data_IF_472321405093
#
_entry.id   IF_472321405093
#
_cell.length_a   1.000
_cell.length_b   1.000
_cell.length_c   1.000
_cell.angle_alpha   90.00
_cell.angle_beta   90.00
_cell.angle_gamma   90.00
#
_symmetry.space_group_name_H-M   'P 1'
#
loop_
_entity.id
_entity.type
_entity.pdbx_description
1 polymer ?
#
# COMPACT_ATOMS: atom_id res chain seq x y z
N UNK A 1 -24.06 -9.25 15.74
CA UNK A 1 -23.97 -8.50 17.50
C UNK A 1 -22.65 -7.86 17.21
N UNK A 2 -22.63 -6.71 17.03
CA UNK A 2 -21.22 -5.46 17.34
C UNK A 2 -21.01 -5.60 18.61
N UNK A 3 -19.71 -6.17 18.59
CA UNK A 3 -18.80 -6.66 19.74
C UNK A 3 -18.75 -5.46 20.63
N UNK A 4 -19.08 -5.59 21.81
CA UNK A 4 -18.63 -4.03 22.50
C UNK A 4 -17.02 -3.72 22.72
N UNK A 5 -17.24 -2.35 22.39
CA UNK A 5 -15.41 -1.96 22.31
C UNK A 5 -14.84 -1.62 20.91
N UNK A 6 -15.95 -2.02 19.55
CA UNK A 6 -14.96 -2.59 18.35
C UNK A 6 -15.69 -0.81 17.35
N UNK A 7 -14.04 -0.04 16.91
CA UNK A 7 -14.49 0.67 16.42
C UNK A 7 -14.77 0.56 15.21
N UNK A 8 -15.36 1.63 14.22
CA UNK A 8 -16.03 1.25 12.63
C UNK A 8 -14.68 0.93 11.76
N UNK A 9 -13.32 1.29 12.05
CA UNK A 9 -12.62 0.44 11.49
C UNK A 9 -12.27 -0.74 11.15
N UNK A 10 -12.67 -1.41 12.77
CA UNK A 10 -12.14 -2.73 13.26
C UNK A 10 -13.48 -3.49 12.52
N UNK A 11 -14.89 -2.72 12.21
CA UNK A 11 -15.63 -3.96 11.63
C UNK A 11 -15.74 -3.62 10.41
N UNK A 12 -15.31 -2.55 9.53
CA UNK A 12 -14.65 -2.60 8.27
C UNK A 12 -14.06 -3.98 7.63
N UNK A 13 -13.09 -3.99 8.73
CA UNK A 13 -12.00 -4.92 8.12
C UNK A 13 -12.56 -6.49 8.62
N UNK A 14 -13.51 -6.62 9.48
CA UNK A 14 -13.92 -8.25 9.84
C UNK A 14 -15.10 -8.26 8.80
N UNK A 15 -15.96 -7.51 8.38
CA UNK A 15 -16.85 -7.49 7.49
C UNK A 15 -16.50 -7.69 5.60
N UNK A 16 -14.95 -7.55 6.15
CA UNK A 16 -14.69 -7.08 4.72
C UNK A 16 -14.27 -8.52 3.67
N UNK A 17 -14.74 -9.38 4.20
CA UNK A 17 -14.50 -10.88 3.85
C UNK A 17 -12.69 -10.83 3.00
N UNK A 18 -11.58 -10.54 3.92
CA UNK A 18 -10.02 -10.38 4.30
C UNK A 18 -9.66 -9.24 3.11
N UNK A 19 -10.50 -8.12 3.12
CA UNK A 19 -10.27 -6.81 2.35
C UNK A 19 -10.49 -6.67 1.11
N UNK A 20 -10.94 -7.58 0.98
CA UNK A 20 -12.38 -8.02 -0.71
C UNK A 20 -13.39 -6.33 -0.74
N UNK A 21 -14.21 -6.41 0.15
CA UNK A 21 -15.19 -5.30 0.54
C UNK A 21 -15.83 -5.49 -1.17
N UNK A 22 -16.66 -4.21 -1.22
CA UNK A 22 -17.14 -4.47 -2.93
C UNK A 22 -16.09 -3.47 -4.28
N UNK A 23 -14.61 -3.79 -3.76
CA UNK A 23 -13.12 -3.23 -4.73
C UNK A 23 -13.81 -3.32 -6.02
N UNK A 24 -14.00 -4.81 -6.38
CA UNK A 24 -14.09 -4.94 -7.54
C UNK A 24 -15.33 -4.84 -8.60
N UNK A 25 -16.54 -4.38 -7.91
CA UNK A 25 -17.65 -4.36 -8.59
C UNK A 25 -17.14 -2.75 -8.40
N UNK A 26 -17.02 -2.05 -7.58
CA UNK A 26 -16.98 -0.49 -7.88
C UNK A 26 -15.71 0.38 -8.80
N UNK A 27 -14.41 -0.98 -9.10
CA UNK A 27 -13.68 -1.09 -9.93
C UNK A 27 -14.45 -0.46 -11.60
N UNK A 28 -15.73 -1.54 -11.92
CA UNK A 28 -16.15 -2.27 -13.04
C UNK A 28 -17.32 -0.75 -13.59
N UNK A 29 -17.61 -0.22 -12.06
CA UNK A 29 -18.79 1.02 -12.35
C UNK A 29 -18.10 2.36 -13.03
N UNK A 30 -18.06 2.22 -14.38
CA UNK A 30 -18.08 3.72 -14.50
C UNK A 30 -18.52 5.02 -14.71
N UNK A 31 -19.61 4.72 -13.94
CA UNK A 31 -20.06 5.71 -13.22
C UNK A 31 -20.18 6.88 -12.21
N UNK A 32 -19.24 6.24 -11.49
CA UNK A 32 -18.07 6.77 -10.47
C UNK A 32 -17.14 7.11 -10.52
N UNK A 33 -15.87 8.07 -9.82
CA UNK A 33 -14.81 8.36 -10.24
C UNK A 33 -14.36 8.29 -8.67
N UNK A 34 -14.57 8.12 -7.52
CA UNK A 34 -14.19 7.42 -6.34
C UNK A 34 -14.78 6.55 -5.57
N UNK A 35 -14.29 5.90 -4.51
CA UNK A 35 -14.87 4.77 -3.57
C UNK A 35 -15.51 5.35 -2.48
N UNK A 36 -16.46 4.84 -1.97
CA UNK A 36 -16.90 5.23 -0.61
C UNK A 36 -15.82 4.91 0.48
N UNK A 37 -16.42 5.79 2.34
CA UNK A 37 -15.45 5.86 2.89
C UNK A 37 -15.01 4.58 3.39
N UNK A 38 -16.02 3.36 3.44
CA UNK A 38 -15.79 1.50 3.83
C UNK A 38 -14.91 1.32 2.76
N UNK A 39 -14.58 1.19 1.30
CA UNK A 39 -13.83 0.82 0.41
C UNK A 39 -12.14 1.66 0.25
N UNK A 40 -12.49 3.02 0.44
CA UNK A 40 -11.00 4.21 0.91
C UNK A 40 -10.67 3.31 1.80
N UNK A 41 -11.58 2.93 3.10
CA UNK A 41 -10.27 2.70 4.14
C UNK A 41 -10.06 0.97 3.66
N UNK A 42 -10.41 0.40 3.01
CA UNK A 42 -9.88 -0.76 2.87
C UNK A 42 -8.86 -1.11 1.92
N UNK A 43 -8.66 0.20 0.65
CA UNK A 43 -7.65 0.72 -0.23
C UNK A 43 -6.42 0.41 0.29
N UNK A 44 -6.25 0.87 1.39
CA UNK A 44 -4.83 1.33 1.91
C UNK A 44 -4.42 0.25 2.59
N UNK A 45 -4.93 -0.68 2.54
CA UNK A 45 -3.97 -2.48 2.66
C UNK A 45 -3.47 -2.46 1.43
N UNK A 46 -4.14 -2.74 0.21
CA UNK A 46 -3.72 -2.73 -1.21
C UNK A 46 -2.56 -1.57 -1.40
N UNK A 47 -2.29 -0.57 -0.82
CA UNK A 47 -1.30 0.59 -0.82
C UNK A 47 -2.07 1.50 -1.73
N UNK A 48 -3.43 1.66 -1.98
CA UNK A 48 -3.69 3.05 -2.47
C UNK A 48 -4.32 4.11 -1.31
N UNK A 49 -4.15 5.05 -1.97
CA UNK A 49 -5.11 6.52 -0.87
C UNK A 49 -6.01 6.99 -2.00
N UNK A 50 -7.03 6.99 -1.75
CA UNK A 50 -7.97 8.00 -2.66
C UNK A 50 -7.72 9.71 -1.80
N UNK A 51 -7.72 10.71 -3.18
CA UNK A 51 -6.62 11.58 -2.52
C UNK A 51 -7.75 12.85 -3.25
N UNK A 52 -7.78 13.81 -3.36
CA UNK A 52 -8.72 14.63 -4.50
C UNK A 52 -7.70 15.95 -4.73
N UNK A 53 -7.42 16.72 -5.98
CA UNK A 53 -6.95 17.74 -5.66
C UNK A 53 -6.96 19.14 -4.88
N UNK A 54 -6.06 19.22 -4.40
CA UNK A 54 -6.30 20.34 -3.44
C UNK A 54 -6.30 21.68 -3.84
N UNK A 55 -5.47 21.87 -5.12
CA UNK A 55 -5.36 23.12 -5.62
C UNK A 55 -7.04 23.67 -6.50
N UNK A 56 -7.72 22.59 -6.85
CA UNK A 56 -8.56 22.61 -7.36
C UNK A 56 -10.04 22.84 -7.30
N UNK A 57 -9.93 22.24 -5.28
CA UNK A 57 -10.72 21.83 -4.36
C UNK A 57 -11.41 23.10 -4.59
N UNK A 58 -10.91 23.88 -4.01
CA UNK A 58 -12.18 25.51 -3.44
C UNK A 58 -12.38 25.79 -4.94
N UNK A 59 -11.89 26.00 -6.21
CA UNK A 59 -12.50 26.41 -7.33
C UNK A 59 -13.80 25.39 -7.52
N UNK A 60 -13.94 24.36 -7.90
CA UNK A 60 -14.81 23.26 -8.06
C UNK A 60 -15.75 22.97 -7.26
N UNK A 61 -16.16 23.62 -5.49
CA UNK A 61 -16.96 23.60 -4.52
C UNK A 61 -17.52 25.16 -5.16
N UNK A 62 -17.06 25.91 -5.06
CA UNK A 62 -17.29 27.28 -5.59
C UNK A 62 -18.51 27.14 -6.74
N UNK A 63 -18.12 26.24 -7.48
CA UNK A 63 -18.87 26.13 -9.64
C UNK A 63 -19.76 24.82 -9.05
N UNK A 64 -20.03 24.03 -7.73
CA UNK A 64 -20.74 23.23 -7.91
C UNK A 64 -20.58 21.46 -8.39
N UNK A 65 -19.20 21.80 -8.72
CA UNK A 65 -18.53 20.80 -9.23
C UNK A 65 -17.97 19.39 -8.22
N UNK A 66 -18.04 18.16 -8.64
CA UNK A 66 -17.26 17.06 -8.19
C UNK A 66 -15.74 17.82 -8.04
N UNK A 67 -14.98 17.03 -6.45
CA UNK A 67 -13.84 16.78 -6.43
C UNK A 67 -13.13 15.77 -7.75
N UNK A 68 -12.37 16.49 -8.12
CA UNK A 68 -11.53 15.94 -8.95
C UNK A 68 -10.47 14.59 -8.08
N UNK A 69 -10.88 13.58 -8.18
CA UNK A 69 -10.55 12.47 -7.50
C UNK A 69 -9.82 11.92 -8.13
N UNK A 70 -8.13 11.53 -7.21
CA UNK A 70 -6.88 11.05 -7.62
C UNK A 70 -6.42 9.95 -6.74
N UNK A 71 -5.74 9.21 -6.93
CA UNK A 71 -5.36 8.29 -6.53
C UNK A 71 -3.04 8.14 -6.21
N UNK A 72 -3.33 7.63 -4.85
CA UNK A 72 -1.66 7.62 -4.82
C UNK A 72 -1.64 6.32 -4.54
N UNK A 73 -0.33 5.23 -5.22
CA UNK A 73 0.06 4.23 -4.90
C UNK A 73 1.39 4.10 -4.05
N UNK A 74 1.24 3.21 -3.02
CA UNK A 74 2.88 3.20 -2.54
C UNK A 74 3.37 1.29 -3.15
N UNK A 75 4.78 1.80 -3.39
CA UNK A 75 5.26 0.80 -3.66
C UNK A 75 5.73 0.11 -2.30
N UNK A 76 5.99 -1.17 -2.17
CA UNK A 76 6.16 -1.75 -0.99
C UNK A 76 8.03 -2.03 -1.23
N UNK A 77 9.10 -1.47 -0.67
CA UNK A 77 10.25 -1.62 -1.09
C UNK A 77 11.17 -1.82 0.29
N UNK A 78 10.89 -4.04 0.73
CA UNK A 78 12.36 -3.51 1.99
C UNK A 78 13.61 -3.13 1.81
N UNK A 79 13.56 -2.39 3.00
CA UNK A 79 15.27 -1.89 2.98
C UNK A 79 15.61 -0.87 1.83
N UNK A 80 14.41 -0.18 1.27
CA UNK A 80 14.57 1.07 -0.33
C UNK A 80 15.35 0.28 -0.90
N UNK A 81 15.70 -0.81 -1.19
CA UNK A 81 16.52 -1.55 -2.39
C UNK A 81 15.25 -1.09 -3.56
N UNK A 82 15.74 -1.21 -4.58
CA UNK A 82 14.98 -1.69 -6.11
C UNK A 82 15.85 -2.18 -6.90
N UNK A 83 15.83 -2.36 -8.22
CA UNK A 83 16.74 -2.84 -8.87
C UNK A 83 16.55 -1.69 -10.26
N UNK A 84 17.44 -1.29 -10.82
CA UNK A 84 17.43 -0.17 -12.10
C UNK A 84 16.19 -0.53 -12.73
N UNK A 85 15.87 -1.98 -13.48
CA UNK A 85 14.92 -2.01 -13.96
C UNK A 85 13.28 -1.69 -13.03
N UNK A 86 13.42 -2.21 -12.11
CA UNK A 86 12.35 -1.82 -11.28
C UNK A 86 11.85 -0.28 -10.91
N UNK A 87 13.02 0.64 -11.36
CA UNK A 87 13.09 2.06 -11.01
C UNK A 87 12.70 2.46 -12.36
N UNK A 88 13.23 2.16 -13.14
CA UNK A 88 12.31 2.74 -14.75
C UNK A 88 11.17 1.88 -14.92
N UNK A 89 10.83 1.16 -14.55
CA UNK A 89 9.13 0.74 -14.89
C UNK A 89 8.36 1.69 -13.86
N UNK A 90 8.49 1.79 -12.69
CA UNK A 90 7.82 2.74 -12.09
C UNK A 90 7.78 4.42 -12.17
N UNK A 91 9.47 4.50 -13.23
CA UNK A 91 9.14 6.25 -13.45
C UNK A 91 8.19 6.21 -14.88
N UNK A 92 8.42 5.16 -14.94
CA UNK A 92 7.18 4.60 -16.96
C UNK A 92 5.80 4.91 -16.43
N UNK A 93 5.60 4.28 -15.57
CA UNK A 93 4.10 4.27 -14.73
C UNK A 93 3.86 5.91 -14.57
N UNK A 94 4.46 6.62 -13.38
CA UNK A 94 4.08 7.28 -13.29
C UNK A 94 4.12 8.79 -14.44
N UNK A 95 4.83 8.03 -15.05
CA UNK A 95 4.63 9.30 -16.76
C UNK A 95 3.44 8.78 -17.05
N UNK A 96 2.91 8.03 -17.44
CA UNK A 96 1.74 7.31 -18.22
C UNK A 96 0.08 7.47 -17.39
N UNK A 97 0.29 7.01 -16.24
CA UNK A 97 -0.59 7.24 -15.43
C UNK A 97 -0.90 7.93 -14.59
N UNK A 98 0.10 8.66 -13.58
CA UNK A 98 -0.05 9.61 -12.85
C UNK A 98 0.63 10.81 -13.19
N UNK A 99 0.74 11.97 -12.17
CA UNK A 99 1.10 13.42 -12.39
C UNK A 99 2.54 13.48 -12.87
N UNK A 100 3.78 12.27 -13.34
CA UNK A 100 5.04 12.51 -13.78
C UNK A 100 5.99 12.69 -12.72
N UNK A 101 5.76 12.70 -11.41
CA UNK A 101 6.87 12.19 -10.68
C UNK A 101 6.86 11.32 -9.17
N UNK A 102 7.84 10.75 -9.08
CA UNK A 102 8.26 10.23 -7.94
C UNK A 102 8.19 10.84 -6.86
N UNK A 103 7.93 10.39 -5.65
CA UNK A 103 7.69 10.61 -4.13
C UNK A 103 8.58 9.85 -3.17
N UNK A 104 9.56 10.20 -2.73
CA UNK A 104 10.35 8.84 -2.09
C UNK A 104 9.56 9.47 -0.30
N UNK A 105 9.61 8.87 0.38
CA UNK A 105 8.96 8.24 1.58
C UNK A 105 10.35 8.07 2.31
N UNK A 106 9.88 9.09 4.11
CA UNK A 106 10.77 8.51 4.84
C UNK A 106 10.19 7.02 5.54
N UNK A 107 10.33 6.56 4.83
CA UNK A 107 9.84 5.11 5.03
C UNK A 107 10.70 4.18 4.21
N UNK A 108 11.37 4.43 3.23
CA UNK A 108 12.02 3.84 2.04
C UNK A 108 10.98 3.44 0.87
N UNK A 109 10.26 3.83 0.73
CA UNK A 109 9.40 3.41 0.33
C UNK A 109 8.85 4.83 -1.25
N UNK A 110 8.78 4.32 -2.32
CA UNK A 110 8.16 5.02 -3.23
C UNK A 110 6.60 5.52 -3.45
N UNK A 111 5.97 6.33 -3.83
CA UNK A 111 4.69 6.63 -4.37
C UNK A 111 4.33 7.32 -5.51
N UNK A 112 3.48 6.86 -6.21
CA UNK A 112 3.64 7.03 -7.71
C UNK A 112 1.50 8.06 -7.22
N UNK A 113 2.00 9.78 -7.82
CA UNK A 113 0.36 10.31 -7.46
C UNK A 113 -0.23 10.25 -8.81
N UNK A 114 -1.72 10.73 -8.69
CA UNK A 114 -2.30 11.57 -9.96
C UNK A 114 -2.82 10.60 -10.81
N UNK A 115 -3.00 9.09 -10.04
CA UNK A 115 -3.40 8.17 -11.10
C UNK A 115 -5.42 8.20 -11.09
N UNK A 116 -5.26 8.06 -12.03
CA UNK A 116 -7.23 8.48 -12.31
C UNK A 116 -7.84 6.54 -11.52
N UNK A 117 -9.16 6.98 -11.07
CA UNK A 117 -9.39 5.44 -10.61
C UNK A 117 -9.71 4.55 -12.10
N UNK A 118 -10.14 4.84 -13.68
CA UNK A 118 -10.35 4.04 -14.92
C UNK A 118 -8.85 3.29 -14.89
N UNK A 119 -7.51 3.88 -14.65
CA UNK A 119 -6.35 3.33 -14.33
C UNK A 119 -5.75 2.33 -13.39
N UNK A 120 -6.17 2.40 -12.59
CA UNK A 120 -5.90 1.98 -10.99
C UNK A 120 -5.45 0.33 -11.36
N UNK A 121 -6.61 -0.47 -12.10
CA UNK A 121 -6.38 -1.59 -12.19
C UNK A 121 -4.88 -1.80 -13.16
N UNK A 122 -4.85 -1.26 -14.06
CA UNK A 122 -3.67 -1.30 -15.11
C UNK A 122 -2.87 -0.92 -14.43
N UNK A 123 -2.68 0.12 -13.70
CA UNK A 123 -1.21 0.00 -12.81
C UNK A 123 -0.80 -0.04 -11.99
N UNK A 124 -1.98 -1.43 -11.56
CA UNK A 124 -2.00 -2.06 -10.30
C UNK A 124 -1.05 -3.44 -10.99
N UNK A 125 -1.59 -3.98 -12.20
CA UNK A 125 -1.27 -5.00 -13.13
C UNK A 125 0.55 -4.95 -13.62
N UNK A 126 1.12 -3.62 -13.54
CA UNK A 126 2.23 -3.13 -14.54
C UNK A 126 2.94 -3.01 -13.22
N UNK A 127 2.58 -2.39 -11.65
CA UNK A 127 3.32 -2.96 -11.03
C UNK A 127 4.23 -4.34 -10.70
N UNK A 128 2.65 -5.00 -10.31
CA UNK A 128 3.08 -6.64 -10.03
C UNK A 128 4.01 -6.92 -11.73
N UNK A 129 4.05 -6.74 -12.64
CA UNK A 129 4.86 -7.10 -14.02
C UNK A 129 6.43 -6.69 -13.65
N UNK A 130 6.53 -5.80 -13.13
CA UNK A 130 7.78 -4.63 -12.54
C UNK A 130 8.53 -5.55 -11.36
N UNK A 131 7.97 -6.83 -10.77
CA UNK A 131 8.34 -7.64 -9.27
C UNK A 131 8.33 -6.52 -8.46
N UNK A 132 7.32 -5.64 -8.45
CA UNK A 132 7.23 -4.95 -7.18
C UNK A 132 5.53 -5.48 -6.20
N UNK A 133 5.23 -4.94 -4.98
CA UNK A 133 4.14 -4.85 -4.65
C UNK A 133 3.64 -4.04 -3.88
N UNK A 134 2.48 -3.65 -3.72
CA UNK A 134 1.83 -2.58 -2.83
C UNK A 134 1.24 -3.16 -1.85
N UNK A 135 0.76 -4.33 -1.81
CA UNK A 135 0.20 -4.48 -0.56
C UNK A 135 0.83 -4.86 1.06
N UNK A 136 -0.24 -4.40 1.93
CA UNK A 136 0.57 -3.51 2.99
C UNK A 136 1.49 -2.49 3.00
N UNK A 137 1.54 -1.77 2.15
CA UNK A 137 2.46 -0.44 2.11
C UNK A 137 2.12 0.40 2.57
N UNK A 138 0.56 0.16 3.22
CA UNK A 138 -0.67 1.47 3.31
C UNK A 138 -1.30 0.73 4.46
N UNK A 139 -2.29 0.87 5.13
CA UNK A 139 -3.20 0.17 6.51
C UNK A 139 -2.53 -0.07 7.31
N UNK A 140 -3.60 -0.78 8.41
CA UNK A 140 -3.70 -1.50 9.92
C UNK A 140 -2.60 -3.05 9.91
N UNK A 141 -1.34 -2.65 8.72
CA UNK A 141 -0.70 -3.80 9.20
C UNK A 141 0.88 -3.83 8.96
N UNK A 142 1.51 -4.38 9.02
CA UNK A 142 2.87 -3.98 8.96
C UNK A 142 3.50 -4.12 8.20
N UNK A 143 4.10 -2.33 8.15
CA UNK A 143 4.48 -1.55 7.04
C UNK A 143 5.33 -2.03 6.10
N UNK A 144 6.06 -1.53 5.21
CA UNK A 144 7.04 -1.46 4.54
C UNK A 144 8.28 -1.66 5.93
N UNK A 145 9.18 -2.22 5.87
CA UNK A 145 10.31 -2.58 6.79
C UNK A 145 11.56 -2.00 6.62
N UNK A 146 12.22 -1.02 7.18
CA UNK A 146 13.52 -0.32 7.29
C UNK A 146 14.75 -0.80 7.63
N UNK A 147 15.62 -0.44 6.82
CA UNK A 147 17.21 -0.59 6.82
C UNK A 147 17.97 0.42 7.62
N UNK A 148 19.11 0.48 8.10
CA UNK A 148 19.55 1.82 7.86
C UNK A 148 20.56 1.67 6.89
N UNK A 149 21.30 2.73 5.69
CA UNK A 149 21.68 2.39 5.10
C UNK A 149 23.61 3.43 5.37
N UNK A 150 24.03 2.22 5.58
CA UNK A 150 25.31 2.20 5.61
C UNK A 150 26.86 2.10 4.55
N UNK A 151 27.11 2.62 3.86
CA UNK A 151 27.87 1.79 2.22
C UNK A 151 29.43 1.47 2.86
N UNK A 152 29.58 1.66 3.60
CA UNK A 152 30.90 1.66 4.09
C UNK A 152 30.91 -0.03 4.72
N UNK A 153 29.88 -0.42 5.31
CA UNK A 153 30.01 -2.13 6.08
C UNK A 153 29.13 -2.91 5.43
N UNK A 154 29.64 -3.16 3.76
CA UNK A 154 29.21 -3.67 2.30
C UNK A 154 28.05 -4.83 3.15
N UNK A 155 29.36 -5.95 4.04
CA UNK A 155 28.72 -7.33 4.47
C UNK A 155 27.76 -7.19 5.43
N UNK A 156 28.00 -7.00 6.53
CA UNK A 156 27.26 -6.62 7.54
C UNK A 156 25.61 -6.01 6.93
N UNK A 157 25.02 -5.13 5.94
CA UNK A 157 24.31 -4.45 5.58
C UNK A 157 23.62 -5.32 4.69
N UNK A 158 24.24 -6.21 3.70
CA UNK A 158 23.38 -7.38 3.45
C UNK A 158 22.47 -8.29 4.38
N UNK A 159 23.59 -8.84 4.86
CA UNK A 159 22.80 -9.40 6.23
C UNK A 159 21.58 -9.11 7.00
N UNK A 160 21.81 -7.46 7.24
CA UNK A 160 20.42 -7.23 7.90
C UNK A 160 19.32 -7.04 6.28
N UNK A 161 20.11 -6.52 5.42
CA UNK A 161 19.09 -6.16 4.60
C UNK A 161 18.23 -7.69 4.02
N UNK A 162 18.97 -8.57 3.88
CA UNK A 162 18.38 -9.81 3.83
C UNK A 162 17.46 -10.04 4.95
N UNK A 163 17.62 -10.21 6.26
CA UNK A 163 17.12 -10.53 7.35
C UNK A 163 15.66 -9.70 7.24
N UNK A 164 15.77 -8.45 6.94
CA UNK A 164 14.98 -7.52 6.97
C UNK A 164 13.44 -7.72 5.61
N UNK A 165 14.26 -8.04 4.39
CA UNK A 165 13.49 -8.65 3.62
C UNK A 165 12.59 -10.03 3.47
N UNK A 166 13.21 -11.14 4.12
CA UNK A 166 12.28 -11.87 5.00
C UNK A 166 11.70 -11.75 5.80
N UNK A 167 11.90 -11.20 6.71
CA UNK A 167 10.63 -10.73 7.54
C UNK A 167 9.71 -9.81 7.12
N UNK A 168 9.78 -8.90 6.11
CA UNK A 168 8.98 -8.64 5.46
C UNK A 168 8.35 -8.72 4.64
N UNK A 169 8.48 -10.03 4.51
CA UNK A 169 7.80 -11.45 3.77
C UNK A 169 7.21 -12.16 4.17
N UNK A 170 7.67 -12.73 5.27
CA UNK A 170 6.73 -13.13 6.68
C UNK A 170 5.52 -12.61 7.04
N UNK A 171 5.74 -11.35 7.26
CA UNK A 171 4.93 -10.48 7.82
C UNK A 171 3.83 -9.61 6.60
N UNK A 172 3.95 -10.24 5.68
CA UNK A 172 2.76 -9.73 4.38
C UNK A 172 1.58 -10.42 4.48
N UNK A 173 0.73 -9.67 4.23
CA UNK A 173 -0.59 -10.16 4.39
C UNK A 173 -0.89 -11.02 3.15
N UNK A 174 -1.53 -12.79 3.47
CA UNK A 174 -1.63 -13.60 2.92
C UNK A 174 -3.09 -13.59 1.89
N UNK A 175 -3.90 -12.44 2.03
CA UNK A 175 -4.92 -12.84 1.50
C UNK A 175 -5.10 -12.35 -0.01
N UNK A 176 -5.86 -13.34 -0.52
CA UNK A 176 -6.34 -13.66 -2.00
C UNK A 176 -6.98 -12.69 -2.42
N UNK A 177 -7.47 -11.73 -1.97
CA UNK A 177 -8.33 -10.40 -2.05
C UNK A 177 -7.57 -9.30 -2.97
N UNK A 178 -5.86 -9.26 -2.79
CA UNK A 178 -5.37 -8.66 -3.63
C UNK A 178 -4.93 -9.10 -4.83
N UNK A 179 -4.88 -10.16 -5.51
CA UNK A 179 -4.68 -10.99 -6.40
C UNK A 179 -5.73 -11.11 -7.37
N UNK A 180 -7.13 -10.97 -6.62
CA UNK A 180 -7.98 -11.03 -7.57
C UNK A 180 -8.80 -10.08 -7.50
N UNK A 181 -8.94 -9.06 -7.15
CA UNK A 181 -9.05 -7.96 -7.51
C UNK A 181 -7.97 -7.26 -8.76
N UNK A 182 -6.69 -7.76 -9.06
CA UNK A 182 -6.02 -6.42 -9.70
C UNK A 182 -5.38 -7.54 -10.17
N UNK A 183 -5.08 -8.59 -10.23
CA UNK A 183 -4.29 -8.94 -11.45
C UNK A 183 -5.30 -10.69 -11.80
N UNK A 184 -6.65 -10.58 -11.60
CA UNK A 184 -7.75 -10.99 -12.33
C UNK A 184 -7.27 -12.53 -11.96
N UNK A 185 -6.51 -13.27 -11.21
CA UNK A 185 -6.66 -14.24 -10.22
C UNK A 185 -8.55 -14.95 -10.02
N UNK A 186 -8.45 -16.12 -10.72
CA UNK A 186 -9.96 -16.65 -10.08
C UNK A 186 -9.93 -17.01 -8.73
N UNK A 187 -10.98 -17.28 -7.92
CA UNK A 187 -11.38 -17.16 -6.58
C UNK A 187 -10.95 -18.12 -6.08
N UNK A 188 -10.08 -18.84 -5.80
CA UNK A 188 -10.15 -20.63 -4.87
C UNK A 188 -10.81 -20.46 -3.77
N UNK A 189 -12.01 -21.47 -3.68
CA UNK A 189 -12.22 -21.18 -2.62
C UNK A 189 -11.15 -22.32 -1.51
N UNK A 190 -10.44 -21.87 -0.75
CA UNK A 190 -9.81 -22.30 0.42
C UNK A 190 -10.48 -21.74 2.11
N UNK A 191 -11.00 -23.18 2.40
CA UNK A 191 -11.79 -22.92 3.31
C UNK A 191 -11.00 -22.17 5.05
N UNK A 192 -10.91 -21.89 5.33
CA UNK A 192 -11.06 -21.25 6.96
C UNK A 192 -9.30 -20.66 7.50
N UNK A 193 -8.37 -20.74 6.55
CA UNK A 193 -7.05 -19.89 6.75
C UNK A 193 -6.95 -19.14 5.57
N UNK A 194 -7.40 -18.22 5.29
CA UNK A 194 -6.83 -17.16 3.86
C UNK A 194 -6.09 -16.11 4.88
N UNK A 195 -5.95 -15.57 5.77
CA UNK A 195 -5.06 -15.01 6.65
C UNK A 195 -4.59 -15.31 8.13
N UNK A 196 -3.87 -15.71 8.00
CA UNK A 196 -3.18 -16.84 9.28
C UNK A 196 -2.59 -16.54 10.36
N UNK A 197 -1.85 -15.04 9.87
CA UNK A 197 -0.92 -13.98 10.58
C UNK A 197 -2.31 -12.95 11.19
N UNK A 198 -2.91 -12.13 10.38
CA UNK A 198 -3.76 -11.47 11.14
C UNK A 198 -4.83 -11.94 11.13
N UNK A 199 -5.66 -12.58 10.92
CA UNK A 199 -6.92 -12.79 10.97
C UNK A 199 -7.83 -12.28 10.23
N UNK A 200 -8.97 -11.86 10.54
CA UNK A 200 -10.26 -10.81 9.57
C UNK A 200 -9.78 -9.30 9.95
N UNK A 201 -9.69 -8.99 11.31
CA UNK A 201 -9.64 -7.66 11.70
C UNK A 201 -8.57 -7.38 11.58
N UNK A 202 -6.97 -8.01 11.41
CA UNK A 202 -6.19 -7.83 10.79
C UNK A 202 -5.73 -7.22 12.18
N UNK A 203 -4.19 -5.89 12.17
CA UNK A 203 -3.74 -4.94 13.55
C UNK A 203 -4.85 -3.96 13.61
N UNK A 204 -4.61 -3.66 15.36
CA UNK A 204 -5.40 -2.30 15.49
C UNK A 204 -5.07 -0.93 14.70
N UNK A 205 -3.86 -1.16 14.75
CA UNK A 205 -2.95 0.14 14.09
C UNK A 205 -2.09 -0.54 13.46
N UNK A 206 -1.24 0.36 12.19
CA UNK A 206 -0.40 -0.09 11.33
C UNK A 206 0.93 -0.02 12.28
N UNK A 207 1.74 -1.28 12.20
CA UNK A 207 2.86 -1.45 12.85
C UNK A 207 4.14 -1.08 11.75
N UNK A 208 5.36 -1.01 12.44
CA UNK A 208 6.73 -0.39 11.94
C UNK A 208 7.72 -0.80 12.09
N UNK A 209 8.63 -1.59 11.46
CA UNK A 209 9.63 -2.22 11.77
C UNK A 209 11.14 -1.45 10.88
N UNK A 210 11.72 -1.44 11.83
CA UNK A 210 13.53 -0.75 11.34
C UNK A 210 14.55 -1.65 12.00
N UNK A 211 14.86 -1.96 10.76
CA UNK A 211 16.70 -2.91 11.55
C UNK A 211 17.75 -1.44 11.49
N UNK A 212 18.50 -1.69 12.94
CA UNK A 212 20.02 -0.34 12.56
C UNK A 212 21.20 -1.74 13.21
N UNK A 213 22.32 -0.99 12.79
CA UNK A 213 23.40 -1.78 13.75
C UNK A 213 23.57 -0.67 14.85
N UNK A 214 23.72 -0.60 15.95
CA UNK A 214 24.25 -0.49 17.33
C UNK A 214 24.76 1.16 17.36
N UNK A 215 25.73 0.85 16.72
CA UNK A 215 27.16 1.84 16.63
C UNK A 215 26.76 2.75 15.50
N UNK A 216 25.51 2.83 14.90
CA UNK A 216 25.63 3.71 13.27
C UNK A 216 24.12 3.95 13.50
N UNK A 217 23.30 4.37 14.79
CA UNK A 217 22.01 4.45 14.66
C UNK A 217 22.13 6.32 14.37
N UNK A 218 21.22 5.89 13.02
CA UNK A 218 21.06 7.58 12.51
C UNK A 218 19.97 8.31 13.39
N UNK A 219 20.34 9.68 13.74
CA UNK A 219 19.39 10.18 14.76
C UNK A 219 17.92 10.35 14.55
N UNK A 220 17.62 9.82 13.55
CA UNK A 220 16.21 9.65 12.58
C UNK A 220 15.33 8.73 13.51
N UNK A 221 15.81 7.56 13.99
CA UNK A 221 15.52 6.79 14.89
C UNK A 221 15.50 6.67 16.21
N UNK A 222 15.69 7.58 16.96
CA UNK A 222 16.23 8.42 18.47
C UNK A 222 15.00 9.35 18.93
N UNK A 223 14.52 9.60 17.79
CA UNK A 223 13.44 10.79 18.15
C UNK A 223 11.67 10.07 17.41
N UNK A 224 11.76 9.03 17.41
CA UNK A 224 10.11 8.64 17.13
C UNK A 224 9.72 7.13 18.49
N UNK A 225 10.12 7.80 19.79
CA UNK A 225 9.06 6.98 20.45
C UNK A 225 7.70 7.29 20.74
#
# INVERSE_FOLDING_TARGET
MIKEGYTSNERIKEESDFLRGNISGLLHDGGITHFPSEEEFLLKFHGITQQDNRDERLIRKKNGQERNWLFMLRLRLPGGRMTPSQWLAAETLSDQFGNGSLKLTTRQAIQIHGVVKQDLKQTMKDIHHAAITTIAASGDATRNVMVSLHPEDSGIHETVFNQARELSRKLEPQTHAYHEIWLDAKRIYSGAEEEPLYGPGYLPRKFKIAFTLPRKMMWMYTLRT
#
